data_IF_554016622865
#
_entry.id   IF_554016622865
#
_cell.length_a   1.000
_cell.length_b   1.000
_cell.length_c   1.000
_cell.angle_alpha   90.00
_cell.angle_beta   90.00
_cell.angle_gamma   90.00
#
_symmetry.space_group_name_H-M   'P 1'
#
loop_
_entity.id
_entity.type
_entity.pdbx_description
1 polymer ?
#
# COMPACT_ATOMS: atom_id res chain seq x y z
N UNK A 1 31.44 -68.97 31.19
CA UNK A 1 30.40 -69.22 29.71
C UNK A 1 28.85 -68.27 30.08
N UNK A 2 28.76 -67.70 31.37
CA UNK A 2 27.70 -66.78 31.66
C UNK A 2 27.43 -65.72 31.10
N UNK A 3 28.34 -64.77 30.73
CA UNK A 3 28.41 -63.41 30.17
C UNK A 3 27.58 -63.92 28.74
N UNK A 4 27.57 -64.48 27.89
CA UNK A 4 27.31 -64.36 26.53
C UNK A 4 25.37 -64.75 26.63
N UNK A 5 25.20 -65.51 27.82
CA UNK A 5 23.66 -65.95 28.06
C UNK A 5 23.23 -64.54 28.49
N UNK A 6 23.73 -63.59 29.37
CA UNK A 6 22.87 -62.37 29.85
C UNK A 6 22.50 -61.63 28.65
N UNK A 7 23.28 -61.45 27.97
CA UNK A 7 23.53 -60.85 26.60
C UNK A 7 23.05 -60.66 25.57
N UNK A 8 22.16 -62.13 25.52
CA UNK A 8 21.35 -62.46 24.30
C UNK A 8 20.32 -62.25 25.05
N UNK A 9 19.96 -62.88 26.54
CA UNK A 9 19.00 -62.87 27.00
C UNK A 9 18.17 -60.65 26.40
N UNK A 10 19.16 -59.99 27.08
CA UNK A 10 18.74 -59.00 27.00
C UNK A 10 18.13 -58.20 25.47
N UNK A 11 19.40 -58.84 24.81
CA UNK A 11 18.60 -58.84 23.19
C UNK A 11 17.21 -59.15 22.79
N UNK A 12 17.31 -60.32 23.27
CA UNK A 12 15.64 -60.89 22.98
C UNK A 12 14.26 -60.28 23.58
N UNK A 13 14.67 -59.72 24.46
CA UNK A 13 13.72 -58.98 25.25
C UNK A 13 13.50 -57.49 24.78
N UNK A 14 14.28 -56.80 23.88
CA UNK A 14 14.58 -55.67 23.56
C UNK A 14 13.69 -55.74 21.94
N UNK A 15 14.12 -56.91 21.04
CA UNK A 15 13.20 -57.43 20.12
C UNK A 15 12.14 -57.61 20.43
N UNK A 16 11.42 -58.29 21.15
CA UNK A 16 10.41 -58.53 21.33
C UNK A 16 9.50 -57.28 22.03
N UNK A 17 10.06 -56.59 22.49
CA UNK A 17 9.36 -54.58 22.88
C UNK A 17 9.44 -54.15 21.59
N UNK A 18 10.26 -54.01 21.15
CA UNK A 18 9.73 -53.38 19.81
C UNK A 18 9.29 -53.79 18.49
N UNK A 19 8.84 -55.25 18.52
CA UNK A 19 7.74 -56.20 17.83
C UNK A 19 6.62 -56.08 18.31
N UNK A 20 6.67 -55.45 19.82
CA UNK A 20 4.86 -55.76 20.52
C UNK A 20 4.78 -53.94 20.65
N UNK A 21 5.43 -52.97 20.03
CA UNK A 21 5.65 -51.72 20.06
C UNK A 21 4.92 -51.43 18.18
N UNK A 22 5.50 -51.93 17.71
CA UNK A 22 5.54 -52.35 15.75
C UNK A 22 4.02 -52.64 15.52
N UNK A 23 3.84 -53.71 16.23
CA UNK A 23 2.95 -54.29 15.82
C UNK A 23 1.43 -54.36 16.58
N UNK A 24 1.39 -53.88 17.80
CA UNK A 24 0.51 -53.14 18.93
C UNK A 24 0.37 -52.34 18.59
N UNK A 25 -1.41 -52.19 18.27
CA UNK A 25 -1.68 -50.69 18.19
C UNK A 25 -1.32 -49.65 19.37
N UNK A 26 -0.75 -49.24 18.93
CA UNK A 26 0.59 -48.14 20.06
C UNK A 26 -0.71 -47.07 20.53
N UNK A 27 0.05 -46.90 21.54
CA UNK A 27 -1.44 -45.77 22.49
C UNK A 27 -1.55 -44.51 21.28
N UNK A 28 -2.56 -44.88 21.14
CA UNK A 28 -3.25 -43.35 20.56
C UNK A 28 -3.38 -42.17 21.34
N UNK A 29 -2.59 -41.28 21.00
CA UNK A 29 -2.31 -39.64 21.37
C UNK A 29 -3.71 -39.01 20.26
N UNK A 30 -4.98 -39.29 20.96
CA UNK A 30 -5.72 -38.58 20.86
C UNK A 30 -5.03 -37.17 21.66
N UNK A 31 -4.38 -36.52 20.61
CA UNK A 31 -4.65 -35.08 21.41
C UNK A 31 -6.05 -34.72 20.57
N UNK A 32 -7.04 -34.54 21.44
CA UNK A 32 -8.01 -33.31 21.86
C UNK A 32 -7.48 -32.10 20.84
N UNK A 33 -7.27 -31.89 20.28
CA UNK A 33 -6.68 -30.43 19.74
C UNK A 33 -7.85 -29.46 20.04
N UNK A 34 -8.20 -29.32 20.72
CA UNK A 34 -8.99 -27.71 21.70
C UNK A 34 -8.19 -26.58 21.02
N UNK A 35 -9.08 -26.60 19.17
CA UNK A 35 -8.28 -25.12 18.85
C UNK A 35 -9.13 -24.00 19.09
N UNK A 36 -8.21 -22.97 20.33
CA UNK A 36 -8.46 -22.09 20.56
C UNK A 36 -9.50 -21.53 19.31
N UNK A 37 -10.43 -21.15 20.16
CA UNK A 37 -11.81 -20.15 19.13
C UNK A 37 -10.75 -18.74 18.80
N UNK A 38 -9.97 -18.22 19.56
CA UNK A 38 -9.28 -17.13 19.35
C UNK A 38 -7.74 -17.26 17.94
N UNK A 39 -7.57 -18.71 17.95
CA UNK A 39 -6.41 -19.11 16.94
C UNK A 39 -7.43 -19.47 15.77
N UNK A 40 -8.26 -19.92 15.83
CA UNK A 40 -8.84 -20.60 14.73
C UNK A 40 -9.78 -19.25 14.16
N UNK A 41 -10.42 -17.71 14.46
CA UNK A 41 -10.53 -16.82 14.09
C UNK A 41 -9.55 -16.25 13.60
N UNK A 42 -8.18 -16.02 14.27
CA UNK A 42 -6.91 -15.25 13.59
C UNK A 42 -6.53 -16.13 12.33
N UNK A 43 -6.46 -17.42 12.05
CA UNK A 43 -6.34 -18.28 10.94
C UNK A 43 -6.89 -18.22 9.72
N UNK A 44 -8.18 -18.08 10.46
CA UNK A 44 -9.21 -17.68 9.36
C UNK A 44 -9.50 -16.17 8.61
N UNK A 45 -9.08 -15.36 9.62
CA UNK A 45 -8.50 -13.69 8.99
C UNK A 45 -7.21 -13.72 7.50
N UNK A 46 -5.94 -14.62 8.23
CA UNK A 46 -4.78 -14.70 7.59
C UNK A 46 -5.51 -15.75 6.14
N UNK A 47 -6.04 -16.74 6.45
CA UNK A 47 -6.00 -17.42 5.50
C UNK A 47 -6.95 -16.93 4.34
N UNK A 48 -8.13 -16.22 4.97
CA UNK A 48 -8.87 -15.12 3.70
C UNK A 48 -8.38 -14.22 3.45
N UNK A 49 -7.35 -13.14 3.88
CA UNK A 49 -6.67 -12.44 3.58
C UNK A 49 -5.78 -12.48 2.29
N UNK A 50 -4.81 -14.09 2.98
CA UNK A 50 -3.98 -14.75 2.14
C UNK A 50 -4.26 -14.78 0.79
N UNK A 51 -5.46 -15.39 0.64
CA UNK A 51 -6.57 -15.83 -0.70
C UNK A 51 -6.99 -15.16 -1.15
N UNK A 52 -7.30 -13.57 -0.96
CA UNK A 52 -7.40 -12.72 -1.41
C UNK A 52 -6.41 -11.94 -1.98
N UNK A 53 -4.85 -11.69 -1.38
CA UNK A 53 -4.03 -11.36 -2.17
C UNK A 53 -3.32 -12.74 -3.06
N UNK A 54 -3.57 -13.78 -2.80
CA UNK A 54 -3.35 -14.30 -3.84
C UNK A 54 -4.13 -14.34 -5.36
N UNK A 55 -5.14 -14.03 -5.07
CA UNK A 55 -6.38 -13.80 -6.24
C UNK A 55 -5.97 -12.76 -6.98
N UNK A 56 -5.09 -11.42 -6.57
CA UNK A 56 -5.03 -10.12 -7.28
C UNK A 56 -3.91 -10.44 -8.57
N UNK A 57 -4.34 -9.68 -9.58
CA UNK A 57 -2.41 -9.44 -10.34
C UNK A 57 -1.97 -8.56 -9.60
N UNK A 58 -0.81 -8.70 -9.97
CA UNK A 58 0.44 -7.79 -9.93
C UNK A 58 0.02 -6.48 -10.01
N UNK A 59 -0.81 -6.22 -10.33
CA UNK A 59 -1.23 -4.64 -11.20
C UNK A 59 -1.88 -4.19 -9.54
N UNK A 60 -3.27 -4.88 -8.98
CA UNK A 60 -4.46 -4.69 -8.03
C UNK A 60 -3.81 -4.41 -6.66
N UNK A 61 -2.26 -5.32 -6.64
CA UNK A 61 -1.71 -5.38 -5.49
C UNK A 61 -1.02 -3.83 -4.70
N UNK A 62 -0.93 -2.87 -5.79
CA UNK A 62 -0.59 -1.63 -5.82
C UNK A 62 -1.37 -0.65 -6.12
N UNK A 63 -2.62 -0.90 -5.98
CA UNK A 63 -4.00 0.20 -6.26
C UNK A 63 -4.65 0.19 -4.86
N UNK A 64 -4.88 1.34 -4.18
CA UNK A 64 -5.32 1.39 -2.79
C UNK A 64 -6.94 2.33 -3.64
N UNK A 65 -7.86 1.61 -3.63
CA UNK A 65 -8.92 2.70 -3.60
C UNK A 65 -9.87 3.41 -2.47
N UNK A 66 -10.42 4.53 -2.83
CA UNK A 66 -10.57 5.99 -2.14
C UNK A 66 -11.61 6.45 -2.40
N UNK A 67 -12.17 6.66 -0.91
CA UNK A 67 -13.66 6.84 -1.03
C UNK A 67 -13.93 8.31 -1.49
N UNK A 68 -14.77 8.71 -1.88
CA UNK A 68 -14.85 10.06 -2.80
C UNK A 68 -15.16 11.11 -1.82
N UNK A 69 -14.55 12.42 -2.12
CA UNK A 69 -15.13 12.93 -0.73
C UNK A 69 -16.03 13.57 -0.82
N UNK A 70 -16.50 13.89 0.43
CA UNK A 70 -18.13 14.59 0.50
C UNK A 70 -17.90 15.90 0.10
N UNK A 71 -17.06 16.43 0.08
CA UNK A 71 -17.07 18.05 -0.31
C UNK A 71 -16.72 17.88 -1.97
N UNK A 72 -17.01 18.98 -2.65
CA UNK A 72 -16.83 19.45 -4.25
C UNK A 72 -15.47 19.74 -3.81
N UNK A 73 -14.29 19.25 -5.05
CA UNK A 73 -13.05 20.10 -5.02
C UNK A 73 -13.49 22.05 -4.95
N UNK A 74 -14.54 22.30 -6.01
CA UNK A 74 -14.67 23.73 -5.98
C UNK A 74 -14.93 24.04 -4.40
N UNK A 75 -15.87 23.29 -3.49
CA UNK A 75 -15.45 24.28 -2.19
C UNK A 75 -14.74 24.14 -1.27
N UNK A 76 -13.96 23.24 -1.46
CA UNK A 76 -12.81 22.68 -0.71
C UNK A 76 -11.73 24.45 -0.76
N UNK A 77 -11.30 24.18 -2.28
CA UNK A 77 -10.67 25.82 -2.63
C UNK A 77 -11.27 26.79 -2.27
N UNK A 78 -12.64 26.88 -2.19
CA UNK A 78 -13.15 28.26 -1.75
C UNK A 78 -12.82 28.35 -0.09
N UNK A 79 -13.29 27.37 0.55
CA UNK A 79 -12.95 27.53 2.11
C UNK A 79 -11.83 27.76 2.78
N UNK A 80 -10.94 27.58 1.40
CA UNK A 80 -9.66 27.78 2.31
C UNK A 80 -9.05 28.91 0.94
N UNK A 81 -8.94 30.30 1.58
CA UNK A 81 -8.32 31.11 1.46
C UNK A 81 -7.50 31.60 1.40
N UNK A 82 -6.05 30.87 1.31
CA UNK A 82 -4.89 31.32 1.24
C UNK A 82 -4.41 32.88 1.49
N UNK A 83 -4.14 33.30 2.79
CA UNK A 83 -3.61 35.00 3.07
C UNK A 83 -2.24 34.97 1.97
N UNK A 84 -1.60 33.70 1.82
CA UNK A 84 0.00 34.36 0.94
C UNK A 84 -0.56 34.27 -0.52
N UNK A 85 -0.29 35.15 -1.08
CA UNK A 85 -0.08 35.35 -2.80
C UNK A 85 1.45 34.67 -3.10
N UNK A 86 0.59 33.34 -3.85
CA UNK A 86 2.16 32.98 -4.55
C UNK A 86 1.46 33.15 -6.08
N UNK A 87 2.48 33.97 -6.81
CA UNK A 87 2.76 34.55 -8.25
C UNK A 87 2.10 33.00 -8.86
N UNK A 88 1.66 33.29 -10.25
CA UNK A 88 1.01 31.86 -10.98
C UNK A 88 1.84 31.67 -11.68
N UNK A 89 3.01 31.88 -11.71
CA UNK A 89 3.82 31.07 -12.46
C UNK A 89 5.07 30.63 -11.19
N UNK A 90 4.77 30.10 -10.17
CA UNK A 90 4.98 29.67 -9.72
C UNK A 90 5.41 28.43 -9.65
N UNK A 91 6.38 27.44 -9.83
CA UNK A 91 6.86 25.75 -10.20
C UNK A 91 7.23 25.24 -9.10
N UNK A 92 7.58 25.42 -7.84
CA UNK A 92 8.33 25.30 -6.77
C UNK A 92 9.73 24.94 -6.91
N UNK A 93 10.77 24.41 -6.11
CA UNK A 93 12.33 24.51 -6.21
C UNK A 93 12.63 23.11 -6.89
N UNK A 94 13.53 23.85 -7.89
CA UNK A 94 14.27 22.49 -8.32
C UNK A 94 14.75 21.73 -7.63
N UNK A 95 14.52 20.35 -7.06
CA UNK A 95 15.55 19.71 -6.21
C UNK A 95 14.72 17.95 -6.28
N UNK A 96 15.60 17.16 -5.51
CA UNK A 96 15.96 15.68 -6.09
C UNK A 96 15.03 14.92 -5.01
N UNK A 97 13.34 14.92 -5.54
CA UNK A 97 12.13 14.31 -5.40
C UNK A 97 12.46 12.74 -5.06
N UNK A 98 12.42 12.08 -4.15
CA UNK A 98 12.75 10.80 -3.76
C UNK A 98 11.29 10.29 -3.44
N UNK A 99 10.28 8.70 -4.47
CA UNK A 99 9.95 8.19 -4.03
C UNK A 99 10.32 6.33 -3.76
N UNK A 100 9.83 6.59 -2.58
CA UNK A 100 10.68 5.22 -2.24
C UNK A 100 9.84 4.05 -2.01
N UNK A 101 9.86 2.53 -1.93
CA UNK A 101 9.00 1.70 -1.89
C UNK A 101 8.39 1.37 -0.76
N UNK A 102 7.44 1.43 -1.24
CA UNK A 102 6.21 0.91 -0.55
C UNK A 102 5.43 2.58 0.43
N UNK A 103 5.98 3.11 0.06
CA UNK A 103 5.20 4.51 0.21
C UNK A 103 3.65 4.86 -0.98
N UNK A 104 2.98 6.03 -0.65
CA UNK A 104 1.56 6.09 -1.36
C UNK A 104 2.25 7.39 -2.30
N UNK A 105 2.05 7.77 -3.74
CA UNK A 105 2.10 8.49 -4.83
C UNK A 105 1.21 9.83 -3.75
N UNK A 106 0.14 9.65 -3.24
CA UNK A 106 -0.65 10.92 -2.66
C UNK A 106 0.02 11.36 -1.30
N UNK A 107 0.73 10.46 -0.34
CA UNK A 107 1.13 10.28 0.61
C UNK A 107 2.67 11.59 0.13
N UNK A 108 3.52 10.72 -0.50
CA UNK A 108 5.21 11.29 -1.42
C UNK A 108 4.55 13.13 -1.47
N UNK A 109 3.46 13.33 -2.68
CA UNK A 109 3.14 14.67 -2.90
C UNK A 109 2.78 14.96 -2.04
N UNK A 110 2.09 14.93 -0.68
CA UNK A 110 1.49 15.96 0.50
C UNK A 110 2.71 16.41 0.80
N UNK A 111 3.70 15.11 1.29
CA UNK A 111 5.01 16.10 2.00
C UNK A 111 5.51 16.78 1.02
N UNK A 112 5.91 16.41 -0.53
CA UNK A 112 6.18 17.65 -1.13
C UNK A 112 6.35 18.99 -1.37
N UNK A 113 4.42 18.63 -0.96
CA UNK A 113 3.64 20.04 -1.14
C UNK A 113 4.13 20.83 -0.11
N UNK A 114 3.85 20.27 1.64
CA UNK A 114 4.66 20.72 2.58
C UNK A 114 5.49 21.32 2.99
N UNK A 115 6.84 20.75 1.96
CA UNK A 115 8.04 21.03 2.38
C UNK A 115 7.80 22.44 1.95
N UNK A 116 7.25 22.50 0.49
CA UNK A 116 7.17 23.96 -0.58
C UNK A 116 6.27 24.86 0.28
N UNK A 117 5.89 24.74 1.12
CA UNK A 117 5.12 25.61 2.07
C UNK A 117 3.27 26.01 0.96
N UNK A 118 2.78 24.50 0.35
CA UNK A 118 1.81 24.77 -0.24
C UNK A 118 1.07 23.37 0.52
N UNK A 119 -0.92 23.64 -0.37
CA UNK A 119 -1.34 22.55 0.21
C UNK A 119 -1.46 21.69 -0.76
N UNK A 120 -1.59 20.11 -0.66
CA UNK A 120 -1.64 19.54 -1.51
C UNK A 120 -3.13 18.44 -1.85
N UNK A 121 -3.78 18.66 -2.91
CA UNK A 121 -5.63 17.71 -2.83
C UNK A 121 -5.38 16.74 -3.89
N UNK A 122 -5.44 15.67 -3.18
CA UNK A 122 -5.65 14.24 -4.07
C UNK A 122 -7.26 14.27 -4.17
N UNK A 123 -7.44 14.09 -5.66
CA UNK A 123 -9.13 14.37 -6.10
C UNK A 123 -9.48 13.19 -7.42
N UNK A 124 -8.80 12.07 -6.81
CA UNK A 124 -8.66 10.77 -7.33
C UNK A 124 -9.64 9.99 -6.61
N UNK A 125 -10.09 8.65 -7.33
CA UNK A 125 -10.91 7.12 -6.39
C UNK A 125 -9.74 6.21 -6.19
N UNK A 126 -8.83 6.48 -6.54
CA UNK A 126 -7.41 5.64 -6.48
C UNK A 126 -6.03 6.06 -5.89
N UNK A 127 -5.56 5.69 -5.55
CA UNK A 127 -4.01 6.11 -5.12
C UNK A 127 -2.86 4.70 -5.49
N UNK A 128 -1.96 4.62 -5.13
CA UNK A 128 -0.99 3.78 -5.89
C UNK A 128 0.45 4.11 -5.02
N UNK A 129 0.63 2.79 -4.34
CA UNK A 129 1.89 2.24 -3.98
C UNK A 129 3.21 2.10 -4.58
N UNK A 130 4.14 2.73 -4.57
CA UNK A 130 5.16 2.53 -5.31
C UNK A 130 6.21 1.71 -5.04
N UNK A 131 6.15 1.10 -6.45
CA UNK A 131 6.74 -0.34 -6.80
C UNK A 131 8.32 -0.51 -6.42
N UNK A 132 8.92 0.40 -6.99
CA UNK A 132 10.16 0.46 -7.13
C UNK A 132 11.16 1.83 -6.67
N UNK A 133 12.11 2.14 -6.31
CA UNK A 133 12.06 3.30 -5.44
C UNK A 133 12.72 4.27 -7.22
N UNK A 134 11.79 5.70 -7.20
CA UNK A 134 12.85 6.47 -8.28
C UNK A 134 13.18 7.56 -7.80
N UNK A 135 13.62 8.41 -8.64
CA UNK A 135 13.55 10.21 -8.08
C UNK A 135 13.43 11.01 -9.43
N UNK A 136 12.99 12.04 -9.47
CA UNK A 136 12.83 13.28 -10.09
C UNK A 136 13.18 14.32 -9.82
N UNK A 137 14.17 15.03 -10.52
CA UNK A 137 14.82 16.00 -10.18
C UNK A 137 14.41 17.29 -11.20
N UNK A 138 13.54 17.51 -10.60
CA UNK A 138 12.79 18.96 -11.25
C UNK A 138 12.10 19.81 -10.52
N UNK A 139 11.02 20.64 -10.73
CA UNK A 139 10.57 21.55 -9.73
C UNK A 139 9.16 20.45 -9.16
N UNK A 140 8.61 21.10 -8.13
CA UNK A 140 7.24 20.34 -8.11
C UNK A 140 6.07 20.37 -9.28
N UNK A 141 5.91 21.61 -9.81
CA UNK A 141 4.69 21.34 -10.43
C UNK A 141 5.06 20.36 -12.04
N UNK A 142 6.31 20.58 -12.21
CA UNK A 142 6.51 19.04 -13.10
C UNK A 142 6.22 17.61 -12.70
N UNK A 143 7.21 17.68 -11.62
CA UNK A 143 6.88 16.34 -10.68
C UNK A 143 5.18 15.97 -10.75
N UNK A 144 4.59 17.23 -10.52
CA UNK A 144 3.20 16.62 -10.25
C UNK A 144 2.45 16.01 -11.89
N UNK A 145 3.18 17.14 -12.59
CA UNK A 145 2.95 16.93 -14.38
C UNK A 145 3.30 15.34 -14.54
N UNK A 146 4.63 14.96 -14.20
CA UNK A 146 5.20 14.07 -14.79
C UNK A 146 4.00 12.36 -13.59
N UNK A 147 3.64 12.98 -12.77
CA UNK A 147 3.02 11.70 -11.72
C UNK A 147 1.54 11.58 -12.21
N UNK A 148 0.78 12.82 -12.07
CA UNK A 148 -0.37 12.98 -13.31
C UNK A 148 -0.79 11.67 -14.79
N UNK A 149 0.59 12.21 -15.38
CA UNK A 149 0.48 11.06 -16.68
C UNK A 149 1.43 9.89 -16.27
N UNK A 150 1.54 9.44 -15.45
CA UNK A 150 1.85 8.55 -15.31
C UNK A 150 0.57 7.40 -15.05
N UNK A 151 -0.14 7.87 -14.45
CA UNK A 151 -1.46 6.80 -13.97
C UNK A 151 -2.35 7.30 -14.97
N UNK A 152 -2.38 8.57 -15.47
CA UNK A 152 -3.32 8.79 -16.65
C UNK A 152 -4.47 7.74 -17.23
N UNK A 153 -3.66 6.51 -17.61
CA UNK A 153 -3.97 5.02 -18.15
C UNK A 153 -5.09 4.91 -17.05
N UNK A 154 -5.18 4.80 -15.83
CA UNK A 154 -5.86 3.77 -14.79
C UNK A 154 -7.12 4.61 -14.56
N UNK A 155 -7.80 5.57 -14.96
CA UNK A 155 -8.54 6.47 -15.05
C UNK A 155 -9.32 6.46 -16.14
N UNK A 156 -10.58 6.67 -16.03
CA UNK A 156 -11.65 6.44 -17.29
C UNK A 156 -11.59 8.03 -17.48
N UNK A 157 -11.35 9.09 -17.53
CA UNK A 157 -10.90 10.72 -17.96
C UNK A 157 -9.31 10.79 -17.72
N UNK A 158 -8.94 11.81 -18.65
CA UNK A 158 -7.70 12.28 -18.40
C UNK A 158 -7.61 13.03 -16.95
N UNK A 159 -6.06 12.49 -16.58
CA UNK A 159 -5.44 13.34 -15.28
C UNK A 159 -4.91 14.25 -15.51
N UNK A 160 -5.25 15.30 -14.65
CA UNK A 160 -4.63 17.01 -14.55
C UNK A 160 -3.63 16.86 -13.33
N UNK A 161 -2.96 17.61 -13.35
CA UNK A 161 -2.57 18.20 -12.07
C UNK A 161 -2.61 19.85 -12.24
N UNK A 162 -3.13 20.45 -11.51
CA UNK A 162 -3.09 21.94 -11.54
C UNK A 162 -2.08 22.72 -9.92
N UNK A 163 -2.34 23.68 -10.10
CA UNK A 163 -1.58 24.78 -9.34
C UNK A 163 -2.78 26.08 -9.16
N UNK A 164 -3.40 26.21 -8.06
CA UNK A 164 -4.86 26.97 -7.74
C UNK A 164 -3.56 28.23 -6.97
N UNK A 165 -2.89 28.76 -7.78
CA UNK A 165 -2.23 30.29 -7.04
C UNK A 165 -2.97 31.13 -6.06
N UNK A 166 -4.03 31.21 -6.55
CA UNK A 166 -4.56 31.91 -5.43
C UNK A 166 -5.05 31.66 -3.85
N UNK A 167 -4.77 30.16 -4.35
CA UNK A 167 -4.84 29.30 -2.61
C UNK A 167 -3.88 29.08 -2.06
N UNK A 168 -2.79 28.49 -3.13
CA UNK A 168 -1.59 28.18 -2.17
C UNK A 168 -1.33 26.77 -2.04
N UNK A 169 -2.36 25.85 -3.47
CA UNK A 169 -3.07 24.52 -3.30
C UNK A 169 -2.77 23.81 -4.06
N UNK A 170 -1.84 22.45 -4.69
CA UNK A 170 -1.74 21.79 -5.72
C UNK A 170 -2.92 20.85 -5.77
N UNK A 171 -3.76 20.47 -7.04
CA UNK A 171 -4.27 19.46 -6.89
C UNK A 171 -4.34 18.68 -8.35
N UNK A 172 -4.21 17.18 -7.72
CA UNK A 172 -4.59 16.21 -8.97
C UNK A 172 -5.95 15.69 -9.29
N UNK A 173 -7.02 15.51 -10.49
CA UNK A 173 -7.85 15.40 -10.86
C UNK A 173 -8.24 14.64 -12.04
N UNK A 174 -9.03 14.21 -12.35
CA UNK A 174 -9.58 13.63 -13.98
C UNK A 174 -10.74 14.10 -13.64
N UNK A 175 -11.64 14.76 -12.77
CA UNK A 175 -12.82 15.67 -13.23
C UNK A 175 -12.61 17.11 -13.00
N UNK A 176 -11.68 18.11 -13.19
CA UNK A 176 -11.58 19.46 -13.09
C UNK A 176 -12.83 20.17 -13.26
N UNK A 177 -13.27 20.73 -12.16
CA UNK A 177 -14.80 21.84 -12.14
C UNK A 177 -14.21 22.99 -13.05
N UNK A 178 -15.23 23.95 -13.02
CA UNK A 178 -15.07 25.07 -14.20
C UNK A 178 -14.41 26.06 -13.10
N UNK A 179 -14.35 25.87 -11.63
CA UNK A 179 -13.92 26.51 -11.06
C UNK A 179 -12.32 26.92 -10.80
N UNK A 180 -11.99 25.29 -11.02
CA UNK A 180 -10.41 25.07 -11.09
C UNK A 180 -10.11 25.59 -12.11
N UNK A 181 -10.39 25.54 -13.47
CA UNK A 181 -10.02 25.66 -14.97
C UNK A 181 -9.93 26.86 -15.16
N UNK A 182 -10.83 27.79 -14.36
CA UNK A 182 -11.06 29.52 -14.30
C UNK A 182 -9.59 30.14 -13.29
N UNK A 183 -9.43 29.29 -12.27
CA UNK A 183 -8.56 29.98 -11.36
C UNK A 183 -7.21 29.56 -11.09
N UNK A 184 -6.68 28.28 -11.73
CA UNK A 184 -5.60 27.70 -11.59
C UNK A 184 -4.74 27.32 -13.30
N UNK A 185 -3.70 27.61 -12.73
CA UNK A 185 -2.32 26.95 -13.72
C UNK A 185 -2.30 25.19 -14.11
N UNK A 186 -2.86 25.18 -15.28
CA UNK A 186 -2.46 23.60 -15.45
C UNK A 186 -0.71 23.11 -14.86
N UNK A 187 -0.29 22.35 -14.58
CA UNK A 187 0.67 21.53 -14.38
C UNK A 187 1.47 21.21 -16.00
N UNK A 188 2.57 21.49 -16.03
CA UNK A 188 3.36 21.28 -17.87
C UNK A 188 4.91 21.08 -17.38
N UNK A 189 5.54 20.41 -18.56
CA UNK A 189 6.67 19.98 -18.26
C UNK A 189 7.46 21.66 -17.87
#
# INVERSE_FOLDING_TARGET
MWFWLKHLSLGIILIAAALYLLLGKGPVFNSDSKSNAAAEGLSNFYSSFRNTLSSMTEREKYVIQLDTPDTSLAQHLQQKRSSTKIPANWRGEIKARRFDKGDTLKAVLSDFAEQEGIEFLWYLDKDYIIKDNFRVDETFITTLYQVSKAIDSDFESTVYGFFCYKHGTAVITENPTRYVRDNCVKATL
#
